data_IF_426131816326
#
_entry.id   IF_426131816326
#
_cell.length_a   1.000
_cell.length_b   1.000
_cell.length_c   1.000
_cell.angle_alpha   90.00
_cell.angle_beta   90.00
_cell.angle_gamma   90.00
#
_symmetry.space_group_name_H-M   'P 1'
#
loop_
_entity.id
_entity.type
_entity.pdbx_description
1 polymer ?
#
# COMPACT_ATOMS: atom_id res chain seq x y z
N UNK A 1 19.66 -7.97 -78.90
CA UNK A 1 20.62 -7.97 -77.70
C UNK A 1 19.80 -7.15 -76.22
N UNK A 2 19.34 -8.47 -75.86
CA UNK A 2 18.38 -8.16 -74.96
C UNK A 2 19.42 -8.82 -73.41
N UNK A 3 19.69 -8.27 -72.95
CA UNK A 3 20.88 -8.23 -71.38
C UNK A 3 19.60 -8.68 -70.39
N UNK A 4 19.89 -9.76 -69.86
CA UNK A 4 19.38 -10.68 -68.85
C UNK A 4 19.53 -9.45 -67.53
N UNK A 5 19.11 -8.98 -66.44
CA UNK A 5 19.84 -8.13 -65.41
C UNK A 5 18.81 -9.27 -64.46
N UNK A 6 19.46 -10.03 -63.69
CA UNK A 6 18.93 -10.75 -62.84
C UNK A 6 19.12 -9.88 -61.21
N UNK A 7 18.07 -9.21 -60.60
CA UNK A 7 18.10 -8.22 -59.49
C UNK A 7 17.94 -9.69 -58.05
N UNK A 8 18.70 -9.63 -57.37
CA UNK A 8 18.68 -10.64 -56.29
C UNK A 8 18.46 -9.40 -55.50
N UNK A 9 17.39 -9.60 -54.72
CA UNK A 9 16.91 -8.71 -53.47
C UNK A 9 16.70 -9.92 -52.31
N UNK A 10 18.06 -9.06 -51.04
CA UNK A 10 18.30 -9.76 -50.00
C UNK A 10 17.34 -9.07 -49.30
N UNK A 11 16.45 -9.91 -48.71
CA UNK A 11 15.37 -9.33 -47.87
C UNK A 11 16.07 -10.01 -46.46
N UNK A 12 17.15 -8.73 -45.63
CA UNK A 12 17.29 -8.92 -44.01
C UNK A 12 16.28 -9.01 -43.44
N UNK A 13 15.75 -9.65 -42.71
CA UNK A 13 14.38 -10.09 -41.82
C UNK A 13 15.62 -9.88 -40.57
N UNK A 14 15.10 -8.22 -40.08
CA UNK A 14 15.52 -7.87 -39.04
C UNK A 14 14.59 -8.56 -38.11
N UNK A 15 15.08 -9.65 -36.93
CA UNK A 15 14.82 -10.29 -35.75
C UNK A 15 14.52 -9.17 -34.78
N UNK A 16 13.80 -8.06 -35.12
CA UNK A 16 13.43 -7.34 -33.57
C UNK A 16 13.45 -8.35 -32.23
N UNK A 17 14.37 -8.46 -31.51
CA UNK A 17 14.68 -9.52 -30.34
C UNK A 17 12.88 -8.42 -29.61
N UNK A 18 12.20 -8.87 -29.34
CA UNK A 18 11.01 -8.30 -28.49
C UNK A 18 11.27 -8.18 -27.64
N UNK A 19 12.43 -7.86 -26.86
CA UNK A 19 12.72 -7.73 -25.05
C UNK A 19 11.31 -7.98 -24.30
N UNK A 20 10.49 -9.09 -23.97
CA UNK A 20 9.14 -9.36 -23.40
C UNK A 20 9.77 -8.32 -21.66
N UNK A 21 9.15 -7.26 -21.62
CA UNK A 21 9.29 -6.67 -20.89
C UNK A 21 8.33 -7.34 -19.19
N UNK A 22 8.81 -7.51 -19.08
CA UNK A 22 8.00 -8.42 -17.83
C UNK A 22 7.96 -9.82 -17.53
N UNK A 23 7.75 -10.45 -15.84
CA UNK A 23 7.78 -11.99 -15.91
C UNK A 23 6.73 -12.74 -16.11
N UNK A 24 7.24 -14.09 -17.05
CA UNK A 24 5.68 -14.90 -17.06
C UNK A 24 5.17 -14.99 -15.86
N UNK A 25 3.89 -14.82 -16.09
CA UNK A 25 2.71 -15.30 -14.86
C UNK A 25 1.47 -15.86 -15.61
N UNK A 26 0.65 -16.43 -14.94
CA UNK A 26 -0.74 -16.88 -15.05
C UNK A 26 -1.14 -15.58 -14.52
N UNK A 27 -2.31 -15.53 -15.13
CA UNK A 27 -3.42 -13.76 -14.65
C UNK A 27 -4.96 -14.54 -14.65
N UNK A 28 -4.95 -14.47 -13.19
CA UNK A 28 -6.57 -14.83 -12.89
C UNK A 28 -7.54 -12.95 -12.70
N UNK A 29 -8.62 -13.40 -12.37
CA UNK A 29 -9.09 -11.95 -12.04
C UNK A 29 -10.70 -12.48 -11.81
N UNK A 30 -10.81 -12.08 -10.26
CA UNK A 30 -12.32 -12.51 -9.57
C UNK A 30 -12.34 -11.34 -9.02
N UNK A 31 -13.76 -11.32 -7.88
CA UNK A 31 -14.52 -10.51 -7.12
C UNK A 31 -14.61 -11.42 -5.65
N UNK A 32 -14.46 -10.79 -4.71
CA UNK A 32 -14.42 -11.11 -3.32
C UNK A 32 -15.31 -10.26 -2.63
N UNK A 33 -16.21 -11.13 -1.87
CA UNK A 33 -17.09 -10.36 -0.73
C UNK A 33 -18.36 -9.69 -1.55
N UNK A 34 -18.69 -8.93 -0.71
CA UNK A 34 -20.11 -8.34 -1.61
C UNK A 34 -21.23 -9.07 -1.36
N UNK A 35 -22.14 -8.42 -1.00
CA UNK A 35 -23.79 -9.19 -0.36
C UNK A 35 -24.88 -8.44 -1.83
N UNK A 36 -26.25 -9.30 -2.00
CA UNK A 36 -26.95 -8.91 -2.40
C UNK A 36 -28.00 -8.12 -1.33
N UNK A 37 -28.40 -6.89 -1.76
CA UNK A 37 -29.31 -6.00 -1.51
C UNK A 37 -30.72 -6.03 -2.13
N UNK A 38 -31.82 -5.61 -1.62
CA UNK A 38 -33.22 -5.39 -1.89
C UNK A 38 -33.39 -3.77 -2.64
N UNK A 39 -33.72 -3.75 -3.54
CA UNK A 39 -34.18 -2.27 -4.23
C UNK A 39 -35.22 -1.62 -3.55
N UNK A 40 -35.99 -1.05 -4.06
CA UNK A 40 -37.43 -0.07 -3.89
C UNK A 40 -38.21 -0.62 -4.35
N UNK A 41 -38.45 -1.41 -5.19
CA UNK A 41 -38.93 -2.05 -6.76
C UNK A 41 -38.79 -3.80 -6.21
N UNK A 42 -38.37 -4.20 -5.04
CA UNK A 42 -38.19 -5.58 -4.62
C UNK A 42 -36.71 -6.33 -5.59
N UNK A 43 -36.47 -5.95 -6.42
CA UNK A 43 -35.41 -6.50 -7.52
C UNK A 43 -34.11 -6.22 -6.60
N UNK A 44 -33.16 -7.10 -6.57
CA UNK A 44 -31.52 -7.63 -5.78
C UNK A 44 -30.62 -6.52 -6.82
N UNK A 45 -29.33 -6.09 -6.10
CA UNK A 45 -28.17 -5.75 -7.38
C UNK A 45 -26.86 -6.02 -6.00
N UNK A 46 -25.97 -5.98 -6.48
CA UNK A 46 -24.65 -6.56 -5.73
C UNK A 46 -24.06 -5.92 -5.68
N UNK A 47 -23.90 -5.15 -4.59
CA UNK A 47 -22.38 -4.28 -3.72
C UNK A 47 -21.47 -4.45 -2.80
N UNK A 48 -20.63 -3.46 -2.62
CA UNK A 48 -19.47 -4.27 -1.81
C UNK A 48 -18.36 -5.13 -1.84
N UNK A 49 -18.32 -5.42 -3.19
CA UNK A 49 -17.44 -6.63 -3.57
C UNK A 49 -16.17 -5.72 -3.85
N UNK A 50 -15.06 -6.55 -4.01
CA UNK A 50 -13.71 -5.80 -4.42
C UNK A 50 -13.11 -6.95 -5.87
N UNK A 51 -12.92 -6.33 -6.60
CA UNK A 51 -11.85 -6.56 -7.85
C UNK A 51 -10.48 -6.88 -6.98
N UNK A 52 -10.25 -8.65 -7.28
CA UNK A 52 -8.74 -9.15 -7.45
C UNK A 52 -8.36 -9.11 -8.60
N UNK A 53 -6.90 -8.79 -8.81
CA UNK A 53 -5.65 -9.64 -10.19
C UNK A 53 -5.24 -10.46 -9.13
N UNK A 54 -4.88 -11.57 -9.63
CA UNK A 54 -4.25 -12.46 -8.91
C UNK A 54 -3.30 -12.75 -10.37
N UNK A 55 -1.98 -12.80 -10.15
CA UNK A 55 -0.59 -13.10 -10.66
C UNK A 55 0.04 -14.15 -10.18
N UNK A 56 0.13 -15.32 -10.81
CA UNK A 56 1.21 -16.67 -10.22
C UNK A 56 2.57 -16.56 -11.41
N UNK A 57 3.59 -16.78 -10.67
CA UNK A 57 4.65 -16.70 -11.76
C UNK A 57 4.79 -18.20 -12.15
N UNK A 58 5.32 -18.67 -13.61
CA UNK A 58 5.29 -20.11 -14.09
C UNK A 58 6.64 -20.29 -14.00
N UNK A 59 7.55 -19.78 -13.12
CA UNK A 59 8.55 -20.46 -12.65
C UNK A 59 8.73 -21.33 -12.12
N UNK A 60 9.81 -22.62 -11.50
CA UNK A 60 10.24 -23.17 -11.04
C UNK A 60 10.18 -23.16 -9.12
N UNK A 61 10.30 -22.04 -8.63
CA UNK A 61 10.77 -21.42 -7.52
C UNK A 61 9.17 -20.61 -6.92
N UNK A 62 8.37 -21.02 -6.16
CA UNK A 62 7.14 -20.40 -5.81
C UNK A 62 7.34 -20.29 -3.99
N UNK A 63 7.03 -18.63 -3.37
CA UNK A 63 6.83 -18.51 -2.31
C UNK A 63 5.84 -19.18 -1.39
N UNK A 64 6.08 -19.45 -0.20
CA UNK A 64 5.27 -19.89 0.81
C UNK A 64 3.46 -19.02 0.89
N UNK A 65 4.11 -17.82 0.93
CA UNK A 65 3.16 -17.05 1.04
C UNK A 65 2.63 -15.80 -0.12
N UNK A 66 2.02 -15.71 -0.67
CA UNK A 66 1.26 -14.65 -1.51
C UNK A 66 1.48 -13.49 -1.04
N UNK A 67 1.71 -12.35 -1.63
CA UNK A 67 1.35 -10.93 -1.27
C UNK A 67 0.33 -10.22 -1.55
N UNK A 68 -0.38 -9.96 -1.02
CA UNK A 68 -1.96 -9.03 -1.09
C UNK A 68 -1.30 -7.46 -1.10
N UNK A 69 -0.92 -6.90 -2.34
CA UNK A 69 -1.13 -5.17 -2.13
C UNK A 69 -2.51 -4.60 -2.44
N UNK A 70 -2.26 -3.23 -1.41
CA UNK A 70 -3.40 -2.53 -0.86
C UNK A 70 -2.65 -1.18 -1.16
N UNK A 71 -3.70 -0.50 -2.08
CA UNK A 71 -3.44 0.19 -2.40
C UNK A 71 -3.55 1.85 -1.24
N UNK A 72 -3.11 3.06 -1.69
CA UNK A 72 -3.88 4.39 -0.71
C UNK A 72 -5.03 5.01 -1.64
N UNK A 73 -5.25 6.24 -0.96
CA UNK A 73 -6.56 6.86 -1.28
C UNK A 73 -5.96 7.24 -2.66
N UNK A 74 -7.54 7.43 -3.53
CA UNK A 74 -7.59 7.97 -4.58
C UNK A 74 -6.89 7.06 -6.11
N UNK A 75 -6.44 5.68 -5.47
CA UNK A 75 -5.65 4.85 -6.63
C UNK A 75 -6.30 3.75 -6.81
N UNK A 76 -5.22 2.72 -7.15
CA UNK A 76 -5.88 1.20 -7.61
C UNK A 76 -5.05 0.16 -7.55
N UNK A 77 -4.85 -1.30 -7.65
CA UNK A 77 -4.17 -2.08 -8.04
C UNK A 77 -2.89 -2.10 -9.21
N UNK A 78 -3.49 -0.76 -9.58
CA UNK A 78 -2.82 -0.98 -10.88
C UNK A 78 -1.68 -0.24 -10.64
N UNK A 79 -1.33 0.40 -9.32
CA UNK A 79 -0.03 1.46 -8.76
C UNK A 79 0.88 0.68 -8.60
N UNK A 80 0.65 -1.06 -8.88
CA UNK A 80 1.96 -1.65 -8.60
C UNK A 80 2.05 -2.56 -9.69
N UNK A 81 1.39 -2.57 -10.89
CA UNK A 81 1.65 -3.33 -12.05
C UNK A 81 3.14 -2.59 -13.21
N UNK A 82 2.65 -1.43 -13.29
CA UNK A 82 3.55 -0.41 -13.96
C UNK A 82 3.71 0.99 -13.85
N UNK A 83 5.21 1.35 -13.75
CA UNK A 83 5.17 3.23 -13.31
C UNK A 83 4.71 3.92 -13.67
N UNK A 84 4.75 5.12 -13.65
CA UNK A 84 3.86 5.86 -14.28
C UNK A 84 5.10 6.43 -16.06
N UNK A 85 6.14 6.32 -15.80
CA UNK A 85 7.07 6.14 -16.88
C UNK A 85 7.12 5.06 -17.80
N UNK A 86 6.47 4.06 -17.85
CA UNK A 86 6.19 2.51 -18.11
C UNK A 86 7.04 1.61 -17.80
N UNK A 87 8.28 1.89 -16.87
CA UNK A 87 8.85 0.50 -16.80
C UNK A 87 7.93 -0.28 -15.35
N UNK A 88 8.60 -1.90 -15.63
CA UNK A 88 7.52 -2.72 -14.63
C UNK A 88 7.75 -2.41 -13.24
N UNK A 89 6.19 -2.05 -12.54
CA UNK A 89 6.10 -1.82 -10.96
C UNK A 89 6.53 -3.16 -10.10
N UNK A 90 6.73 -2.99 -8.59
CA UNK A 90 6.34 -4.02 -7.74
C UNK A 90 6.09 -5.62 -7.97
N UNK A 91 4.85 -5.27 -8.49
CA UNK A 91 3.87 -7.06 -8.75
C UNK A 91 5.27 -7.64 -9.37
N UNK A 92 5.87 -7.15 -10.48
CA UNK A 92 6.69 -7.55 -11.68
C UNK A 92 7.89 -7.66 -10.85
N UNK A 93 8.52 -6.97 -9.82
CA UNK A 93 9.72 -7.20 -9.10
C UNK A 93 9.49 -8.52 -8.14
N UNK A 94 8.18 -8.74 -7.28
CA UNK A 94 8.25 -9.90 -6.54
C UNK A 94 7.70 -10.87 -7.25
N UNK A 95 6.99 -10.63 -8.34
CA UNK A 95 6.69 -12.25 -9.09
C UNK A 95 8.22 -12.78 -9.47
N UNK A 96 8.89 -11.91 -10.33
CA UNK A 96 10.03 -12.76 -10.81
C UNK A 96 10.98 -13.27 -9.68
N UNK A 97 10.70 -12.96 -8.18
CA UNK A 97 10.96 -13.65 -6.77
C UNK A 97 10.36 -15.24 -6.38
N UNK A 98 9.44 -15.73 -7.08
CA UNK A 98 8.54 -16.59 -6.82
C UNK A 98 7.21 -16.47 -6.25
N UNK A 99 6.92 -15.04 -5.61
CA UNK A 99 5.80 -14.76 -5.09
C UNK A 99 4.49 -14.59 -6.19
N UNK A 100 3.56 -15.09 -5.18
CA UNK A 100 2.30 -15.11 -6.14
C UNK A 100 1.80 -13.72 -5.54
N UNK A 101 1.26 -12.79 -6.60
CA UNK A 101 0.69 -11.10 -6.20
C UNK A 101 -0.57 -11.39 -6.40
N UNK A 102 -1.75 -11.07 -5.50
CA UNK A 102 -3.04 -10.78 -5.35
C UNK A 102 -2.56 -8.88 -5.17
N UNK A 103 -3.59 -8.08 -6.40
CA UNK A 103 -3.82 -6.71 -6.57
C UNK A 103 -4.94 -6.39 -6.31
N UNK A 104 -5.30 -5.79 -5.33
CA UNK A 104 -7.13 -5.46 -4.90
C UNK A 104 -7.27 -3.67 -5.45
N UNK A 105 -8.38 -3.69 -5.99
CA UNK A 105 -8.60 -2.40 -6.00
C UNK A 105 -10.05 -2.46 -4.94
N UNK A 106 -9.69 -1.46 -3.96
CA UNK A 106 -10.58 -1.69 -2.83
C UNK A 106 -12.33 -1.36 -3.19
N UNK A 107 -13.34 -1.87 -2.15
CA UNK A 107 -14.26 -1.54 -2.48
C UNK A 107 -14.51 0.13 -2.96
N UNK A 108 -15.30 0.00 -4.05
CA UNK A 108 -16.05 1.34 -4.96
C UNK A 108 -14.70 1.82 -5.29
N UNK A 109 -13.57 1.95 -5.97
CA UNK A 109 -12.41 2.37 -6.40
C UNK A 109 -12.36 1.52 -7.93
N UNK A 110 -12.10 1.89 -8.68
CA UNK A 110 -11.29 1.02 -10.02
C UNK A 110 -12.57 0.55 -10.46
N UNK A 111 -12.20 -1.13 -10.49
CA UNK A 111 -12.83 -2.29 -11.18
C UNK A 111 -13.62 -2.73 -10.49
N UNK A 112 -13.73 -2.11 -8.98
CA UNK A 112 -14.90 -2.30 -7.81
C UNK A 112 -15.88 -1.50 -7.94
N UNK A 113 -16.64 -2.17 -8.68
CA UNK A 113 -18.49 -1.12 -8.65
C UNK A 113 -18.79 -0.54 -7.67
N UNK A 114 -19.22 0.95 -7.73
CA UNK A 114 -19.68 1.72 -7.28
C UNK A 114 -21.11 1.33 -6.61
N UNK A 115 -21.36 1.64 -5.46
CA UNK A 115 -22.81 0.75 -5.02
C UNK A 115 -24.00 1.95 -5.85
N UNK A 116 -25.08 1.36 -5.23
CA UNK A 116 -26.41 1.44 -6.78
C UNK A 116 -26.95 3.06 -5.72
N UNK A 117 -26.83 2.87 -4.53
CA UNK A 117 -27.04 4.91 -4.02
C UNK A 117 -25.59 5.09 -2.90
N UNK A 118 -24.68 6.01 -4.41
CA UNK A 118 -23.69 6.13 -3.95
C UNK A 118 -23.43 7.52 -2.70
N UNK A 119 -22.86 7.46 -1.81
CA UNK A 119 -22.31 8.48 -1.03
C UNK A 119 -22.37 9.45 -1.55
N UNK A 120 -23.03 10.59 -1.56
CA UNK A 120 -23.03 11.94 -2.74
C UNK A 120 -20.96 12.73 -2.73
N UNK A 121 -20.96 12.87 -1.31
CA UNK A 121 -19.34 13.37 -1.08
C UNK A 121 -18.39 12.28 -1.75
N UNK A 122 -17.79 12.95 -2.50
CA UNK A 122 -16.27 12.40 -3.28
C UNK A 122 -15.31 13.03 -2.64
N UNK A 123 -14.06 12.02 -2.20
CA UNK A 123 -12.70 13.15 -1.84
C UNK A 123 -11.57 12.84 -3.05
N UNK A 124 -11.34 13.60 -3.24
CA UNK A 124 -10.02 13.36 -4.54
C UNK A 124 -8.75 14.60 -4.41
N UNK A 125 -7.73 14.46 -4.68
CA UNK A 125 -6.11 14.97 -5.13
C UNK A 125 -6.69 15.36 -6.21
N UNK A 126 -6.49 17.09 -6.14
CA UNK A 126 -5.93 18.33 -7.48
C UNK A 126 -4.96 17.85 -7.85
N UNK A 127 -4.05 18.31 -9.26
CA UNK A 127 -2.86 18.26 -9.71
C UNK A 127 -2.45 18.76 -9.22
N UNK A 128 -2.23 19.81 -8.46
CA UNK A 128 -1.31 20.99 -7.24
C UNK A 128 -1.01 20.01 -6.07
N UNK A 129 -2.13 19.77 -5.37
CA UNK A 129 -2.24 19.24 -4.17
C UNK A 129 -1.33 17.89 -4.59
N UNK A 130 -1.75 16.82 -5.36
CA UNK A 130 -0.59 15.80 -6.24
C UNK A 130 0.75 16.07 -6.41
N UNK A 131 1.27 17.49 -6.65
CA UNK A 131 2.15 17.96 -7.09
C UNK A 131 3.02 18.17 -5.58
N UNK A 132 2.21 18.96 -4.84
CA UNK A 132 3.04 19.74 -3.36
C UNK A 132 3.13 18.21 -2.58
N UNK A 133 2.78 16.69 -2.90
CA UNK A 133 2.93 16.09 -1.62
C UNK A 133 3.51 14.74 -2.07
N UNK A 134 3.51 14.53 -3.86
CA UNK A 134 3.89 13.35 -3.94
C UNK A 134 4.86 13.22 -4.85
N UNK A 135 4.63 14.40 -6.07
CA UNK A 135 5.64 13.83 -7.29
C UNK A 135 6.75 15.26 -7.40
N UNK A 136 6.28 16.40 -7.11
CA UNK A 136 7.41 17.89 -6.79
C UNK A 136 7.76 18.00 -5.94
N UNK A 137 7.39 17.59 -4.35
CA UNK A 137 7.24 18.16 -3.15
C UNK A 137 8.44 19.14 -3.07
N UNK A 138 9.08 19.33 -3.46
CA UNK A 138 10.88 19.93 -3.60
C UNK A 138 10.70 21.41 -4.26
N UNK A 139 9.82 21.40 -4.87
CA UNK A 139 9.59 22.94 -5.48
C UNK A 139 8.61 23.44 -4.70
N UNK A 140 7.87 23.38 -3.58
CA UNK A 140 7.04 23.84 -2.89
C UNK A 140 7.48 23.88 -1.32
N UNK A 141 8.10 23.00 -1.30
CA UNK A 141 8.83 23.63 0.18
C UNK A 141 8.58 23.28 1.93
N UNK A 142 7.16 22.27 1.61
CA UNK A 142 5.63 22.77 2.89
C UNK A 142 6.52 22.01 3.94
N UNK A 143 7.46 21.00 3.66
CA UNK A 143 8.28 20.33 5.04
C UNK A 143 10.02 20.40 5.07
N UNK A 144 10.61 20.38 5.97
CA UNK A 144 11.89 20.51 5.92
C UNK A 144 12.61 19.66 4.34
N UNK A 145 12.31 18.09 4.82
CA UNK A 145 12.38 16.86 3.35
C UNK A 145 12.61 17.01 2.12
N UNK A 146 11.39 18.16 2.00
CA UNK A 146 10.59 18.03 1.37
C UNK A 146 11.86 18.27 -0.31
N UNK A 147 12.77 18.94 -0.05
CA UNK A 147 14.24 20.02 -0.83
C UNK A 147 14.84 18.65 -0.87
N UNK A 148 14.72 17.45 -0.73
CA UNK A 148 15.61 16.06 -0.51
C UNK A 148 15.20 15.05 -1.71
N UNK A 149 14.10 15.62 -2.26
CA UNK A 149 12.60 14.91 -3.57
C UNK A 149 13.46 14.99 -4.55
N UNK A 150 14.18 13.47 -5.19
CA UNK A 150 15.03 13.69 -6.40
C UNK A 150 14.97 12.45 -7.33
N UNK A 151 14.09 11.54 -7.17
CA UNK A 151 13.46 10.37 -7.47
C UNK A 151 12.63 10.00 -8.36
N UNK A 152 11.24 11.06 -8.60
CA UNK A 152 10.80 11.02 -9.47
C UNK A 152 10.84 11.27 -11.21
N UNK A 153 10.19 10.11 -11.63
CA UNK A 153 10.94 10.20 -13.08
C UNK A 153 10.04 10.82 -14.34
N UNK A 154 10.30 12.54 -14.25
CA UNK A 154 9.67 13.31 -14.22
C UNK A 154 9.73 14.86 -13.54
N UNK A 155 9.19 15.73 -14.28
CA UNK A 155 9.00 17.03 -13.47
C UNK A 155 7.98 17.07 -11.85
N UNK A 156 7.13 16.16 -12.71
CA UNK A 156 6.05 16.18 -11.24
C UNK A 156 5.06 16.99 -11.51
N UNK A 157 4.92 18.03 -13.04
CA UNK A 157 3.77 18.72 -12.13
C UNK A 157 2.66 18.27 -13.51
N UNK A 158 1.59 18.91 -13.64
CA UNK A 158 0.61 18.83 -14.82
C UNK A 158 1.24 19.37 -15.55
N UNK A 159 1.14 18.90 -17.14
CA UNK A 159 1.79 18.56 -18.28
C UNK A 159 3.04 17.72 -18.80
N UNK A 160 3.82 17.46 -18.03
CA UNK A 160 4.98 16.49 -17.84
C UNK A 160 4.35 14.94 -17.89
N UNK A 161 4.48 14.20 -18.91
CA UNK A 161 3.84 12.83 -19.62
C UNK A 161 3.67 11.92 -18.36
N UNK A 162 4.94 11.76 -17.70
CA UNK A 162 5.54 10.94 -16.43
C UNK A 162 4.44 11.31 -15.29
N UNK A 163 3.93 12.50 -15.03
CA UNK A 163 2.70 13.38 -13.93
C UNK A 163 1.38 12.96 -14.93
N UNK A 164 1.36 13.35 -15.88
CA UNK A 164 0.26 13.31 -16.90
C UNK A 164 -0.68 11.52 -16.74
N UNK A 165 0.52 11.00 -16.80
CA UNK A 165 0.30 9.43 -16.64
C UNK A 165 -0.47 8.50 -15.57
N UNK A 166 0.86 9.59 -14.56
CA UNK A 166 0.00 9.38 -13.18
C UNK A 166 -1.15 9.65 -12.11
N UNK A 167 -1.53 10.85 -12.99
CA UNK A 167 -2.76 11.69 -12.44
C UNK A 167 -3.48 10.84 -13.16
N UNK A 168 -3.62 10.58 -14.50
CA UNK A 168 -5.37 9.63 -15.28
C UNK A 168 -5.25 8.59 -14.68
N UNK A 169 -4.54 7.81 -14.11
CA UNK A 169 -4.77 6.74 -13.74
C UNK A 169 -5.45 6.79 -12.16
N UNK A 170 -5.87 7.98 -11.42
CA UNK A 170 -6.14 8.55 -10.47
C UNK A 170 -8.37 8.04 -10.38
N UNK A 171 -8.26 7.84 -9.23
CA UNK A 171 -9.52 7.48 -9.30
C UNK A 171 -10.23 8.37 -7.51
N UNK A 172 -11.48 8.64 -7.63
CA UNK A 172 -12.40 9.08 -6.66
C UNK A 172 -12.92 8.56 -5.55
N UNK A 173 -12.63 8.73 -4.59
CA UNK A 173 -12.93 7.59 -3.08
C UNK A 173 -14.72 8.40 -2.43
N UNK A 174 -15.06 7.64 -1.89
CA UNK A 174 -16.26 7.82 -1.11
C UNK A 174 -15.60 8.65 0.23
N UNK A 175 -16.25 9.91 0.17
CA UNK A 175 -15.56 10.39 2.05
C UNK A 175 -16.26 10.62 2.98
N UNK A 176 -15.51 9.23 3.46
CA UNK A 176 -16.16 8.38 4.60
C UNK A 176 -15.26 7.34 5.19
N UNK A 177 -14.37 7.58 6.13
CA UNK A 177 -13.11 6.85 6.26
C UNK A 177 -13.63 5.68 7.51
N UNK A 178 -14.98 5.69 8.12
CA UNK A 178 -15.15 4.94 8.69
C UNK A 178 -15.94 3.55 7.67
N UNK A 179 -16.81 4.11 6.56
CA UNK A 179 -17.24 3.02 5.74
C UNK A 179 -16.07 2.67 4.50
N UNK A 180 -14.83 3.09 4.46
CA UNK A 180 -14.34 2.81 3.60
C UNK A 180 -13.32 1.61 4.44
N UNK A 181 -13.04 1.79 5.70
CA UNK A 181 -12.43 0.94 6.08
C UNK A 181 -13.51 -0.47 6.59
N UNK A 182 -14.32 -0.22 6.94
CA UNK A 182 -15.47 -1.15 7.03
C UNK A 182 -15.63 -2.38 6.08
N UNK A 183 -15.90 -1.86 4.91
CA UNK A 183 -15.87 -2.61 3.69
C UNK A 183 -14.74 -2.53 3.03
N UNK A 184 -13.69 -2.28 3.24
CA UNK A 184 -11.82 -2.83 3.05
C UNK A 184 -11.62 -3.90 3.97
N UNK A 185 -11.91 -3.98 5.53
CA UNK A 185 -11.62 -4.98 6.33
C UNK A 185 -12.45 -5.90 5.43
N UNK A 186 -13.25 -6.21 5.22
CA UNK A 186 -14.56 -7.06 5.10
C UNK A 186 -13.93 -8.03 3.96
N UNK A 187 -13.99 -7.20 2.81
CA UNK A 187 -13.73 -7.62 1.46
C UNK A 187 -12.11 -8.20 1.40
N UNK A 188 -10.53 -7.38 2.13
CA UNK A 188 -9.65 -8.32 2.37
C UNK A 188 -9.58 -9.23 3.02
N UNK A 189 -10.40 -9.08 4.11
CA UNK A 189 -10.29 -10.56 4.74
C UNK A 189 -11.35 -12.10 4.12
N UNK A 190 -12.23 -11.43 3.23
CA UNK A 190 -12.71 -12.39 2.61
C UNK A 190 -11.72 -12.84 1.17
N UNK A 191 -10.82 -11.80 0.91
CA UNK A 191 -9.81 -12.70 0.37
C UNK A 191 -8.99 -13.22 0.80
N UNK A 192 -8.37 -13.14 2.10
CA UNK A 192 -7.38 -13.86 2.84
C UNK A 192 -8.15 -15.23 2.98
N UNK A 193 -9.56 -15.37 3.89
CA UNK A 193 -10.28 -16.82 3.33
C UNK A 193 -10.13 -17.37 2.53
N UNK A 194 -10.43 -16.60 0.99
CA UNK A 194 -10.69 -17.40 -0.02
C UNK A 194 -8.97 -18.39 -0.65
N UNK A 195 -7.87 -17.47 -0.10
CA UNK A 195 -6.46 -17.91 -0.01
C UNK A 195 -6.46 -19.20 -0.02
N UNK A 196 -7.24 -19.12 1.82
CA UNK A 196 -7.27 -20.54 2.27
C UNK A 196 -5.37 -20.83 3.22
N UNK A 197 -4.77 -19.97 2.89
CA UNK A 197 -3.36 -20.26 3.13
C UNK A 197 -2.57 -18.98 3.76
N UNK A 198 -1.50 -18.56 4.71
CA UNK A 198 -1.38 -17.65 4.95
C UNK A 198 -0.65 -17.11 4.07
N UNK A 199 -0.49 -15.12 4.52
CA UNK A 199 -0.16 -14.43 3.41
C UNK A 199 0.54 -13.44 4.00
N UNK A 200 1.18 -12.56 3.26
CA UNK A 200 2.31 -11.26 3.62
C UNK A 200 0.98 -10.37 2.87
N UNK A 201 0.66 -9.30 4.01
CA UNK A 201 -0.56 -7.85 3.31
C UNK A 201 1.06 -6.74 3.25
N UNK A 202 1.20 -6.22 1.76
CA UNK A 202 1.85 -5.17 1.63
C UNK A 202 0.82 -4.09 1.41
N UNK A 203 0.90 -2.82 1.67
CA UNK A 203 -0.15 -1.71 2.01
C UNK A 203 0.66 -0.23 1.82
N UNK A 204 -0.07 0.86 0.66
CA UNK A 204 0.28 1.94 1.19
C UNK A 204 -0.83 2.97 1.62
N UNK A 205 0.12 4.19 2.21
CA UNK A 205 -0.55 5.36 2.91
C UNK A 205 -2.18 4.68 3.57
N UNK A 206 -3.41 4.98 2.91
CA UNK A 206 -4.74 4.97 3.32
C UNK A 206 -4.85 3.65 3.42
N UNK A 207 -4.27 2.39 2.56
CA UNK A 207 -4.91 1.43 2.27
C UNK A 207 -3.64 0.54 4.14
N UNK A 208 -2.85 1.45 4.28
CA UNK A 208 -1.92 0.73 5.55
C UNK A 208 -3.23 0.73 6.90
N UNK A 209 -4.76 1.81 7.08
CA UNK A 209 -5.50 1.03 8.40
C UNK A 209 -6.13 0.09 7.51
N UNK A 210 -6.28 -0.51 6.37
CA UNK A 210 -6.81 -1.75 6.07
C UNK A 210 -6.01 -3.13 6.40
N UNK A 211 -4.74 -2.95 6.02
CA UNK A 211 -3.53 -3.89 6.43
C UNK A 211 -3.83 -3.95 7.75
N UNK A 212 -3.86 -3.17 8.96
CA UNK A 212 -4.09 -3.50 10.38
C UNK A 212 -5.26 -3.73 10.74
N UNK A 213 -6.68 -4.00 9.78
CA UNK A 213 -8.06 -3.92 10.02
C UNK A 213 -7.81 -5.80 9.82
N UNK A 214 -7.29 -5.81 8.09
CA UNK A 214 -7.51 -7.17 7.84
C UNK A 214 -6.30 -8.50 8.70
N UNK A 215 -5.78 -7.95 9.52
CA UNK A 215 -4.75 -8.62 9.77
C UNK A 215 -5.43 -9.04 11.25
N UNK A 216 -5.83 -8.42 11.88
CA UNK A 216 -6.83 -8.28 13.20
C UNK A 216 -7.70 -9.05 13.22
N UNK A 217 -8.78 -8.70 12.17
CA UNK A 217 -9.78 -9.84 11.44
C UNK A 217 -9.34 -11.59 11.32
N UNK A 218 -7.52 -11.41 11.19
CA UNK A 218 -7.68 -12.92 10.56
C UNK A 218 -6.15 -13.41 11.18
N UNK A 219 -6.38 -13.74 12.55
CA UNK A 219 -4.54 -13.99 13.10
C UNK A 219 -4.76 -15.00 12.96
N UNK A 220 -3.63 -15.43 12.74
CA UNK A 220 -2.86 -17.04 11.87
C UNK A 220 -2.69 -17.02 10.74
N UNK A 221 -3.74 -15.99 9.95
CA UNK A 221 -3.61 -16.09 8.43
C UNK A 221 -2.81 -14.84 7.81
N UNK A 222 -2.55 -14.34 8.09
CA UNK A 222 -1.26 -13.03 8.25
C UNK A 222 0.09 -13.54 8.69
N UNK A 223 1.33 -13.55 7.96
CA UNK A 223 2.92 -13.74 8.35
C UNK A 223 3.22 -12.49 8.76
N UNK A 224 3.16 -11.95 8.13
CA UNK A 224 3.82 -10.13 8.42
C UNK A 224 2.99 -9.40 7.50
N UNK A 225 3.94 -8.08 8.04
CA UNK A 225 2.75 -6.72 7.26
C UNK A 225 4.21 -5.98 7.10
N UNK A 226 3.99 -5.18 5.75
CA UNK A 226 4.79 -3.94 5.14
C UNK A 226 3.91 -3.28 4.69
N UNK A 227 4.04 -1.82 5.44
CA UNK A 227 3.46 -0.72 5.57
C UNK A 227 4.29 0.36 4.97
N UNK A 228 3.76 0.76 3.85
CA UNK A 228 4.68 1.72 3.02
C UNK A 228 3.77 3.12 3.43
N UNK A 229 4.56 3.92 3.95
CA UNK A 229 3.65 5.42 5.05
C UNK A 229 2.29 4.84 4.80
N UNK A 230 1.83 4.43 6.17
CA UNK A 230 0.73 4.45 5.90
C UNK A 230 -0.02 5.63 7.39
N UNK A 231 -1.32 5.48 6.66
CA UNK A 231 -2.41 6.58 7.13
C UNK A 231 -2.08 6.68 9.00
N UNK A 232 -1.83 7.91 8.92
CA UNK A 232 -1.30 8.42 10.41
C UNK A 232 -0.81 9.46 10.56
N UNK A 233 -0.44 10.05 11.58
CA UNK A 233 0.13 9.11 12.53
C UNK A 233 -1.23 9.05 13.88
N UNK A 234 -0.57 8.11 14.73
CA UNK A 234 -1.66 7.46 15.28
C UNK A 234 -2.58 8.62 16.06
N UNK A 235 -3.82 8.50 16.53
CA UNK A 235 -4.51 9.98 17.02
C UNK A 235 -4.80 10.73 16.59
N UNK A 236 -3.98 10.84 15.88
CA UNK A 236 -4.23 12.28 14.68
C UNK A 236 -3.93 12.38 13.30
N UNK A 237 -4.45 13.10 12.50
CA UNK A 237 -3.74 13.94 11.21
C UNK A 237 -2.78 14.61 11.19
N UNK A 238 -1.56 14.69 10.84
CA UNK A 238 -0.73 16.18 10.94
C UNK A 238 -0.23 16.77 9.49
N UNK A 239 -0.74 16.36 8.60
CA UNK A 239 -0.28 17.09 7.35
C UNK A 239 -1.93 16.89 5.88
N UNK A 240 -2.61 18.34 6.05
CA UNK A 240 -1.89 19.43 5.88
C UNK A 240 -1.83 20.43 7.40
N UNK A 241 -3.18 19.89 8.01
CA UNK A 241 -3.35 20.07 9.78
C UNK A 241 -3.55 19.48 10.13
N UNK A 242 -3.35 19.93 11.74
CA UNK A 242 -3.50 18.54 12.90
C UNK A 242 -4.47 18.76 13.40
N UNK A 243 -4.93 17.81 13.50
CA UNK A 243 -6.33 17.21 13.60
C UNK A 243 -6.42 15.60 14.35
N UNK A 244 -7.65 15.68 15.02
CA UNK A 244 -7.79 14.56 15.69
C UNK A 244 -8.38 13.33 14.77
N UNK A 245 -7.92 12.29 14.69
CA UNK A 245 -8.22 11.18 13.61
C UNK A 245 -8.53 10.03 14.43
N UNK A 246 -8.27 8.53 13.65
CA UNK A 246 -8.22 7.48 14.45
C UNK A 246 -8.12 7.20 16.07
N UNK A 247 -9.44 7.26 16.08
CA UNK A 247 -9.90 7.23 17.52
C UNK A 247 -9.39 6.04 18.47
N UNK A 248 -8.78 4.91 17.60
CA UNK A 248 -8.39 3.47 17.98
C UNK A 248 -6.63 3.79 18.11
N UNK A 249 -6.33 4.42 17.69
CA UNK A 249 -4.70 4.72 17.18
C UNK A 249 -4.53 4.98 16.04
N UNK A 250 -4.24 3.57 15.30
CA UNK A 250 -4.34 3.66 13.80
C UNK A 250 -5.65 3.39 13.04
N UNK A 251 -6.57 3.42 13.67
CA UNK A 251 -7.60 3.44 12.66
C UNK A 251 -8.89 4.09 13.26
N UNK A 252 -10.16 4.10 12.68
CA UNK A 252 -11.17 5.06 12.73
C UNK A 252 -12.23 3.76 12.84
N UNK A 253 -12.37 2.88 12.83
CA UNK A 253 -13.23 1.76 13.17
C UNK A 253 -12.30 0.63 14.60
N UNK A 254 -13.19 0.09 15.45
CA UNK A 254 -12.14 -0.54 16.08
C UNK A 254 -11.95 -1.80 15.48
N UNK A 255 -10.29 -2.09 16.27
CA UNK A 255 -9.08 -2.97 16.03
C UNK A 255 -9.41 -3.61 18.03
N UNK A 256 -8.88 -4.81 17.74
CA UNK A 256 -8.80 -5.65 19.35
C UNK A 256 -7.74 -5.47 19.97
N UNK A 257 -7.93 -4.77 21.24
CA UNK A 257 -7.15 -4.43 22.31
C UNK A 257 -6.80 -5.53 23.65
N UNK A 258 -6.27 -5.49 24.22
CA UNK A 258 -6.10 -6.32 25.56
C UNK A 258 -5.67 -4.94 26.62
N UNK A 259 -5.60 -4.79 27.62
CA UNK A 259 -7.57 -5.06 27.73
C UNK A 259 -8.41 -4.75 26.87
N UNK A 260 -9.89 -5.27 26.34
CA UNK A 260 -10.45 -4.92 25.51
C UNK A 260 -11.05 -3.46 25.95
N UNK A 261 -11.62 -2.34 24.28
CA UNK A 261 -11.88 -1.20 24.83
C UNK A 261 -13.31 -1.35 24.49
N UNK A 262 -14.39 -0.63 26.11
CA UNK A 262 -15.35 -0.19 25.08
C UNK A 262 -15.80 1.03 24.81
N UNK A 263 -14.86 2.37 25.42
CA UNK A 263 -14.91 3.24 24.60
C UNK A 263 -13.49 4.02 24.49
N UNK A 264 -13.19 4.24 23.04
CA UNK A 264 -11.66 4.72 22.76
C UNK A 264 -11.42 6.44 23.65
N UNK A 265 -12.54 6.67 23.45
CA UNK A 265 -12.03 7.77 24.48
C UNK A 265 -11.85 8.01 25.41
N UNK A 266 -12.54 7.09 26.46
CA UNK A 266 -12.56 7.20 27.61
C UNK A 266 -10.76 6.08 28.12
N UNK A 267 -10.97 4.95 27.27
CA UNK A 267 -9.82 3.72 27.56
C UNK A 267 -8.97 4.16 26.81
N UNK A 268 -8.44 4.70 26.41
CA UNK A 268 -7.33 5.00 25.52
C UNK A 268 -6.59 6.60 25.76
N UNK A 269 -6.39 6.56 27.04
CA UNK A 269 -5.50 7.94 27.53
C UNK A 269 -4.07 8.18 26.73
N UNK A 270 -4.48 9.76 26.44
CA UNK A 270 -3.65 9.88 25.32
C UNK A 270 -2.26 10.87 25.87
N UNK A 271 -0.82 10.80 25.40
CA UNK A 271 0.24 11.52 26.15
C UNK A 271 0.96 12.06 24.78
N UNK A 272 1.44 13.40 25.07
CA UNK A 272 2.05 14.10 23.96
C UNK A 272 3.49 14.07 24.19
N UNK A 273 4.19 13.10 23.35
CA UNK A 273 5.27 12.70 23.14
C UNK A 273 6.20 14.34 22.30
N UNK A 274 6.89 15.07 22.93
CA UNK A 274 7.59 16.25 22.40
C UNK A 274 8.94 16.27 21.50
N UNK A 275 8.97 16.03 20.17
CA UNK A 275 9.83 15.84 19.56
C UNK A 275 10.79 16.61 19.89
N UNK A 276 12.78 16.12 19.69
CA UNK A 276 13.86 17.44 19.84
C UNK A 276 13.42 17.76 18.81
N UNK A 277 13.32 17.52 17.52
CA UNK A 277 13.37 17.99 16.17
C UNK A 277 12.59 18.64 15.66
N UNK A 278 12.96 20.32 14.98
CA UNK A 278 11.86 21.10 13.98
C UNK A 278 11.23 19.93 13.41
N UNK A 279 12.06 18.95 12.55
CA UNK A 279 11.72 18.30 11.35
C UNK A 279 10.36 17.08 11.44
N UNK A 280 10.49 16.76 12.48
CA UNK A 280 9.52 16.01 13.24
C UNK A 280 8.60 16.45 13.74
N UNK A 281 7.34 15.79 13.71
CA UNK A 281 5.92 15.95 14.53
C UNK A 281 6.41 15.54 15.68
N UNK A 282 4.90 16.04 16.75
CA UNK A 282 4.88 15.37 17.90
C UNK A 282 4.34 14.53 18.17
N UNK A 283 4.46 13.13 18.50
CA UNK A 283 3.61 12.31 18.66
C UNK A 283 2.73 12.02 19.78
N UNK A 284 1.48 11.87 19.31
CA UNK A 284 0.30 11.66 20.50
C UNK A 284 0.25 10.06 20.66
N UNK A 285 0.90 9.33 21.57
CA UNK A 285 0.68 8.21 21.97
C UNK A 285 -0.16 7.66 23.16
N UNK A 286 0.08 6.48 23.71
CA UNK A 286 -0.97 5.94 25.07
C UNK A 286 -0.32 6.72 26.33
N UNK A 287 -0.71 7.00 26.94
CA UNK A 287 -0.48 7.15 28.64
C UNK A 287 0.22 5.48 29.01
N UNK A 288 0.59 5.61 29.91
CA UNK A 288 1.44 4.32 30.73
C UNK A 288 0.25 4.02 31.61
N UNK A 289 -0.62 2.46 32.14
CA UNK A 289 0.00 1.32 31.00
C UNK A 289 -0.87 1.29 30.17
N UNK A 290 0.19 1.40 28.73
CA UNK A 290 -0.80 0.79 27.62
C UNK A 290 -1.05 -0.15 27.50
N UNK A 291 -2.49 -0.03 26.62
CA UNK A 291 -2.92 -1.48 25.96
C UNK A 291 -2.37 -1.77 24.75
N UNK A 292 -2.62 -3.45 24.74
CA UNK A 292 -1.78 -4.20 23.74
C UNK A 292 -2.37 -4.30 22.86
N UNK A 293 -2.61 -4.13 21.24
CA UNK A 293 -3.24 -4.80 19.68
C UNK A 293 -3.27 -6.16 20.01
N UNK A 294 -3.62 -6.67 20.19
CA UNK A 294 -4.15 -7.96 20.54
C UNK A 294 -4.13 -8.93 19.98
N UNK A 295 -4.43 -9.20 18.16
CA UNK A 295 -4.48 -9.82 17.23
C UNK A 295 -3.05 -9.80 16.56
N UNK A 296 -2.40 -8.68 16.78
CA UNK A 296 -1.17 -8.14 16.05
C UNK A 296 0.20 -8.57 16.98
N UNK A 297 0.11 -8.25 18.26
CA UNK A 297 0.98 -8.96 18.54
C UNK A 297 2.22 -9.62 18.37
N UNK A 298 1.75 -10.80 18.09
CA UNK A 298 2.57 -11.72 16.88
C UNK A 298 3.46 -11.25 15.77
N UNK A 299 2.50 -10.54 15.17
CA UNK A 299 3.25 -10.44 13.66
C UNK A 299 4.63 -9.48 13.65
N UNK A 300 5.53 -9.67 12.98
CA UNK A 300 6.41 -9.01 12.21
C UNK A 300 5.85 -7.97 11.29
N UNK A 301 6.01 -6.58 11.60
CA UNK A 301 5.52 -5.27 11.11
C UNK A 301 6.87 -4.25 10.55
N UNK A 302 6.90 -4.31 9.24
CA UNK A 302 7.62 -3.13 8.33
C UNK A 302 6.86 -2.19 8.64
N UNK A 303 7.46 -0.89 8.55
CA UNK A 303 7.12 0.14 8.40
C UNK A 303 8.09 1.22 7.33
N UNK A 304 8.01 1.16 6.26
CA UNK A 304 9.18 2.13 5.03
C UNK A 304 8.48 3.44 5.42
N UNK A 305 9.50 4.46 4.83
CA UNK A 305 8.94 5.84 4.92
C UNK A 305 10.15 6.69 3.85
N UNK A 306 10.17 7.02 3.19
CA UNK A 306 10.80 7.15 1.90
C UNK A 306 11.37 9.20 3.00
N UNK A 307 12.62 9.44 2.31
CA UNK A 307 13.45 10.77 3.30
C UNK A 307 12.75 11.57 2.67
N UNK A 308 12.27 12.33 1.85
CA UNK A 308 11.61 13.37 1.15
C UNK A 308 9.87 13.87 1.49
N UNK A 309 9.46 12.25 1.81
CA UNK A 309 7.90 12.25 2.19
C UNK A 309 7.56 13.19 3.57
N UNK A 310 6.54 13.44 3.13
CA UNK A 310 6.08 14.51 4.34
C UNK A 310 5.54 13.91 5.77
N UNK A 311 5.41 12.22 5.42
CA UNK A 311 5.42 11.27 5.93
C UNK A 311 6.91 11.08 7.26
N UNK A 312 7.90 11.38 6.59
CA UNK A 312 9.57 11.52 7.73
C UNK A 312 9.38 12.22 8.66
N UNK A 313 8.18 13.54 8.67
CA UNK A 313 7.89 13.91 10.01
C UNK A 313 7.40 12.94 10.68
N UNK A 314 6.54 12.05 10.41
CA UNK A 314 5.32 11.51 11.98
C UNK A 314 5.23 10.08 12.00
N UNK A 315 5.97 8.92 11.22
CA UNK A 315 5.94 8.01 10.64
C UNK A 315 6.66 7.40 11.97
N UNK A 316 7.41 7.81 12.39
CA UNK A 316 8.26 7.20 13.26
C UNK A 316 7.02 7.11 14.81
N UNK A 317 6.14 7.91 14.88
CA UNK A 317 5.21 7.67 15.63
C UNK A 317 4.29 6.66 15.91
N UNK A 318 4.14 6.22 14.38
CA UNK A 318 3.12 5.21 13.67
C UNK A 318 4.18 3.97 14.58
N UNK A 319 5.57 3.75 14.36
CA UNK A 319 6.35 2.66 15.11
C UNK A 319 6.23 2.71 16.78
N UNK A 320 6.57 3.78 16.99
CA UNK A 320 6.46 3.81 18.51
C UNK A 320 5.49 3.61 19.58
N UNK A 321 4.17 3.72 18.34
CA UNK A 321 2.79 3.31 18.97
C UNK A 321 2.70 1.82 18.67
N UNK A 322 2.98 1.32 17.77
CA UNK A 322 3.04 -0.06 17.68
C UNK A 322 3.93 -1.09 18.59
N UNK A 323 5.29 -0.24 19.18
CA UNK A 323 5.94 -1.24 19.92
C UNK A 323 5.26 -0.96 21.52
N UNK A 324 4.74 0.44 21.67
CA UNK A 324 3.88 0.25 22.91
C UNK A 324 2.31 -0.65 22.81
N UNK A 325 2.17 -0.74 22.10
CA UNK A 325 1.06 -1.91 22.07
C UNK A 325 1.59 -3.31 21.74
N UNK A 326 2.65 -3.48 22.08
CA UNK A 326 3.57 -5.09 22.11
C UNK A 326 3.53 -5.56 20.28
N UNK A 327 3.91 -4.56 19.78
CA UNK A 327 3.88 -5.35 18.27
C UNK A 327 5.09 -5.01 17.69
N UNK A 328 5.84 -6.09 17.51
CA UNK A 328 7.22 -5.94 16.96
C UNK A 328 7.39 -5.32 15.40
N UNK A 329 7.55 -3.95 15.65
CA UNK A 329 8.21 -2.84 14.79
C UNK A 329 9.34 -2.46 14.16
N UNK A 330 9.63 -2.88 13.13
CA UNK A 330 11.17 -2.00 12.40
C UNK A 330 10.49 -0.78 11.57
N UNK A 331 11.24 -0.14 11.59
CA UNK A 331 11.35 1.43 10.73
C UNK A 331 12.34 1.26 9.69
N UNK A 332 12.35 1.06 8.49
CA UNK A 332 12.84 1.29 7.40
C UNK A 332 13.14 2.81 7.13
N UNK A 333 13.74 4.04 7.70
CA UNK A 333 13.36 4.91 6.99
C UNK A 333 15.03 4.90 6.01
N UNK A 334 14.18 4.41 4.96
CA UNK A 334 15.11 4.73 3.41
C UNK A 334 16.45 5.27 3.11
N UNK A 335 16.75 6.41 3.55
CA UNK A 335 17.78 7.12 4.59
C UNK A 335 18.86 6.04 5.04
N UNK A 336 18.76 5.45 5.93
CA UNK A 336 19.44 4.16 7.06
C UNK A 336 19.91 3.22 6.00
N UNK A 337 19.63 2.88 4.74
CA UNK A 337 19.83 1.97 4.18
C UNK A 337 20.29 2.49 3.26
N UNK A 338 20.78 3.38 2.60
CA UNK A 338 21.39 4.35 1.46
C UNK A 338 20.67 4.69 1.01
N UNK A 339 19.12 4.58 0.72
CA UNK A 339 18.31 4.74 -0.24
C UNK A 339 17.47 6.08 -0.08
N UNK A 340 18.07 7.20 -1.27
CA UNK A 340 17.73 8.55 -0.58
C UNK A 340 17.27 8.90 -1.64
N UNK A 341 16.39 10.24 -1.60
CA UNK A 341 15.82 11.02 -2.50
C UNK A 341 14.24 10.78 -2.87
N UNK A 342 13.52 9.86 -1.98
CA UNK A 342 12.34 9.29 -2.25
C UNK A 342 11.34 10.09 -1.43
N UNK A 343 10.03 10.39 -2.38
CA UNK A 343 8.85 11.02 -1.88
C UNK A 343 7.71 9.86 -1.22
N UNK A 344 6.50 10.05 -1.14
CA UNK A 344 5.30 9.05 -0.69
C UNK A 344 4.88 8.13 -1.78
N UNK A 345 5.27 8.56 -3.09
CA UNK A 345 5.06 6.83 -4.00
C UNK A 345 6.34 6.79 -4.24
N UNK A 346 7.36 6.20 -3.49
CA UNK A 346 8.76 5.47 -3.68
C UNK A 346 8.63 4.24 -4.21
N UNK A 347 7.64 3.18 -4.87
CA UNK A 347 7.52 1.92 -5.53
C UNK A 347 7.33 2.88 -7.01
N UNK A 348 7.29 4.05 -7.17
CA UNK A 348 6.84 4.26 -8.55
C UNK A 348 8.30 5.06 -9.31
N UNK A 349 9.02 5.16 -8.35
CA UNK A 349 10.40 6.28 -8.49
C UNK A 349 11.21 5.14 -9.13
N UNK A 350 12.27 5.88 -9.18
CA UNK A 350 13.35 5.43 -10.31
C UNK A 350 14.31 4.39 -9.70
N UNK A 351 14.52 4.49 -8.16
CA UNK A 351 15.31 3.74 -7.36
C UNK A 351 13.98 2.56 -6.72
N UNK A 352 12.81 2.29 -7.21
CA UNK A 352 11.80 1.71 -6.61
C UNK A 352 12.14 0.24 -6.18
N UNK A 353 13.21 -0.03 -7.10
CA UNK A 353 14.13 -2.23 -6.84
C UNK A 353 14.95 -2.44 -5.89
N UNK A 354 15.90 -1.21 -5.20
CA UNK A 354 16.34 -0.98 -4.25
C UNK A 354 15.46 -1.05 -3.49
N UNK A 355 14.58 -0.21 -2.77
CA UNK A 355 13.73 -0.08 -1.73
C UNK A 355 12.75 -2.07 -1.25
N UNK A 356 12.53 -2.39 -2.77
CA UNK A 356 11.76 -3.40 -2.86
C UNK A 356 12.61 -4.64 -2.80
N UNK A 357 13.94 -4.58 -2.76
CA UNK A 357 14.77 -5.26 -2.40
C UNK A 357 15.18 -5.70 -1.12
N UNK A 358 14.97 -4.31 -0.01
CA UNK A 358 14.98 -4.46 1.74
C UNK A 358 13.90 -5.16 1.81
N UNK A 359 13.01 -4.67 0.94
CA UNK A 359 11.42 -5.19 1.79
C UNK A 359 11.63 -6.65 1.58
N UNK A 360 12.00 -7.55 0.35
CA UNK A 360 12.35 -8.68 -0.11
C UNK A 360 13.25 -8.94 1.16
N UNK A 361 14.51 -8.47 1.49
CA UNK A 361 15.05 -9.70 2.41
C UNK A 361 14.73 -9.46 3.85
N UNK A 362 13.87 -8.50 4.16
CA UNK A 362 13.15 -8.06 5.75
C UNK A 362 11.95 -9.38 5.61
N UNK A 363 11.32 -9.32 4.71
CA UNK A 363 10.55 -10.61 4.33
C UNK A 363 11.19 -12.19 4.55
N UNK A 364 12.50 -11.95 3.91
CA UNK A 364 12.80 -13.43 4.40
C UNK A 364 13.81 -13.77 5.33
N UNK A 365 13.87 -12.96 6.04
CA UNK A 365 14.35 -12.99 7.49
C UNK A 365 13.15 -13.49 8.06
N UNK A 366 11.67 -12.72 8.02
CA UNK A 366 11.05 -13.21 9.20
C UNK A 366 10.42 -13.95 8.64
N UNK A 367 10.14 -14.21 7.53
CA UNK A 367 9.18 -15.92 7.32
C UNK A 367 10.10 -16.85 7.63
N UNK A 368 11.53 -16.74 7.19
CA UNK A 368 11.96 -18.25 7.86
C UNK A 368 12.43 -18.41 9.27
N UNK A 369 12.62 -17.89 10.03
CA UNK A 369 12.90 -17.33 11.53
C UNK A 369 11.75 -18.02 12.17
N UNK A 370 10.79 -17.85 12.18
CA UNK A 370 9.75 -17.95 12.34
C UNK A 370 8.82 -19.86 11.89
N UNK A 371 9.31 -20.01 10.31
CA UNK A 371 9.29 -21.67 10.61
C UNK A 371 9.73 -22.42 10.99
N UNK A 372 10.93 -22.32 11.81
CA UNK A 372 11.51 -23.15 12.55
C UNK A 372 10.76 -23.10 14.07
N UNK A 373 9.81 -22.25 14.36
CA UNK A 373 9.43 -22.44 15.50
C UNK A 373 7.69 -23.12 15.92
N UNK A 374 7.29 -23.25 14.41
CA UNK A 374 5.92 -24.37 14.04
C UNK A 374 5.73 -25.35 13.83
N UNK A 375 7.36 -26.17 13.53
CA UNK A 375 7.34 -27.58 13.55
C UNK A 375 7.87 -28.13 14.62
N UNK A 376 8.30 -27.47 15.85
CA UNK A 376 8.37 -28.03 16.53
C UNK A 376 6.91 -28.20 17.85
N UNK A 377 6.14 -27.79 17.38
CA UNK A 377 4.78 -28.35 18.66
C UNK A 377 4.15 -29.42 17.45
#
# INVERSE_FOLDING_TARGET
MFRNGLIVLWAAALARICTVNGTSHIREIFFVGGEYIETDNGDHVRQGQMYVEHLRPTGSTIQAYPIIFIHGATRTGIDWLTKPDGQPGWADYFLARGYECYLVDLPYQGRSPSPPTPPRDLRYFSTEVAAQRFTAPKDFGLWTQAALHTRWPGAGHMGDPVFDQFFASGNYLIDNTTFQQTTARATVSALVDRIGRPVVLLAHSNGGAVLWLAADARPGLVKALVAIEPLGPPFKADFPTVEDARPYGLTDIPIAYDPPIADPAVDLVKDLHVSNSTDLANCTLQAESARRLANLIDLPVLVVTGQASYHARYDWCSVEFLKQAAVDAEHLQLEAANITGNGHFMFMETNSDSIASQIAKWLAKVLTSRHSTDTLT
#
